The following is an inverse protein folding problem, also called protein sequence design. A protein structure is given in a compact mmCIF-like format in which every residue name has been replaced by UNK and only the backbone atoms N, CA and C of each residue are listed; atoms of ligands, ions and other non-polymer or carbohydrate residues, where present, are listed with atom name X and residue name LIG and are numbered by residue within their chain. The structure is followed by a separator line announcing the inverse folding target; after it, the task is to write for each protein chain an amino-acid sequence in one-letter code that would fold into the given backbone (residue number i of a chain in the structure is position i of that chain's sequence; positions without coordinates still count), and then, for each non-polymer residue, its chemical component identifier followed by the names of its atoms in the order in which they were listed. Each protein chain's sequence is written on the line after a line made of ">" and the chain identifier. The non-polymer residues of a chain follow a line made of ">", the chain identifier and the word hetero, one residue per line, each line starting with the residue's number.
data_IF_590078461301
#
_entry.id   IF_590078461301
#
_cell.length_a   1.000
_cell.length_b   1.000
_cell.length_c   1.000
_cell.angle_alpha   90.00
_cell.angle_beta   90.00
_cell.angle_gamma   90.00
#
_symmetry.space_group_name_H-M   'P 1'
#
loop_
_entity.id
_entity.type
_entity.pdbx_description
1 polymer ?
#
# COMPACT_ATOMS: atom_id res chain seq x y z
N UNK A 1 9.15 -0.94 -9.98
CA UNK A 1 9.52 -0.25 -8.51
C UNK A 1 8.71 -0.89 -7.47
N UNK A 2 8.94 -1.70 -6.93
CA UNK A 2 8.77 -3.10 -5.80
C UNK A 2 8.36 -1.72 -4.73
N UNK A 3 7.01 -2.62 -3.92
CA UNK A 3 6.63 -1.56 -2.99
C UNK A 3 7.70 -2.26 -1.83
N UNK A 4 7.75 -0.42 -1.15
CA UNK A 4 8.93 -0.90 0.10
C UNK A 4 8.31 -1.69 1.12
N UNK A 5 9.45 -2.43 1.82
CA UNK A 5 8.73 -2.73 3.54
C UNK A 5 8.54 -1.46 4.30
N UNK A 6 7.60 -1.15 4.75
CA UNK A 6 6.86 -0.03 5.95
C UNK A 6 5.98 0.67 5.09
N UNK A 7 6.05 0.63 3.49
CA UNK A 7 4.87 1.30 3.35
C UNK A 7 3.43 1.33 3.50
N UNK A 8 3.22 2.34 4.00
CA UNK A 8 1.77 2.36 4.63
C UNK A 8 0.66 2.60 3.12
N UNK A 9 -0.82 1.33 2.61
CA UNK A 9 -1.78 2.30 2.14
C UNK A 9 -2.75 2.45 2.85
N UNK A 10 -3.70 3.25 2.38
CA UNK A 10 -5.01 3.60 2.59
C UNK A 10 -6.13 3.49 1.73
N UNK A 11 -7.08 2.83 1.79
CA UNK A 11 -8.44 2.85 1.19
C UNK A 11 -9.45 3.91 1.62
N UNK A 12 -9.76 4.84 0.41
CA UNK A 12 -10.43 6.19 0.82
C UNK A 12 -11.85 5.55 0.92
N UNK A 13 -12.43 5.06 0.54
CA UNK A 13 -13.31 4.17 0.78
C UNK A 13 -14.50 3.93 2.04
N UNK A 14 -13.25 2.61 2.61
CA UNK A 14 -13.71 1.58 4.31
C UNK A 14 -12.96 2.91 5.11
N UNK A 15 -11.85 3.38 4.75
CA UNK A 15 -10.78 3.86 5.54
C UNK A 15 -9.22 2.60 6.61
N UNK A 16 -9.45 1.68 5.70
CA UNK A 16 -8.74 1.03 6.36
C UNK A 16 -7.55 1.43 5.69
N UNK A 17 -6.37 1.27 6.71
CA UNK A 17 -5.14 1.27 6.72
C UNK A 17 -4.23 0.02 6.46
N UNK A 18 -3.37 -0.51 5.68
CA UNK A 18 -2.38 -1.65 5.78
C UNK A 18 -0.68 -0.85 5.51
N UNK A 19 -0.10 -1.70 5.98
CA UNK A 19 1.79 -1.88 6.24
C UNK A 19 2.09 -2.77 5.27
N UNK A 20 3.14 -3.01 4.63
CA UNK A 20 3.74 -3.79 3.79
C UNK A 20 4.91 -4.38 5.11
N UNK A 21 4.24 -5.94 5.14
CA UNK A 21 5.66 -6.16 6.16
C UNK A 21 6.68 -6.82 5.33
N UNK A 22 5.81 -7.92 4.55
CA UNK A 22 7.16 -8.61 3.72
C UNK A 22 6.48 -8.04 1.94
N UNK A 23 7.56 -8.18 1.05
CA UNK A 23 7.17 -8.32 -0.05
C UNK A 23 6.99 -9.61 -0.66
N UNK A 24 6.09 -9.91 -1.74
CA UNK A 24 6.98 -11.17 -2.48
C UNK A 24 7.89 -11.53 -3.26
N UNK A 25 8.22 -10.16 -4.10
CA UNK A 25 9.44 -9.94 -4.97
C UNK A 25 9.17 -10.63 -5.86
N UNK A 26 7.85 -11.54 -6.71
CA UNK A 26 7.58 -12.01 -7.65
C UNK A 26 7.20 -10.93 -8.70
N UNK A 27 6.53 -9.58 -8.70
CA UNK A 27 6.36 -9.06 -9.29
C UNK A 27 5.58 -7.64 -8.85
N UNK A 28 5.32 -6.75 -9.16
CA UNK A 28 4.35 -5.34 -9.30
C UNK A 28 2.65 -5.77 -8.71
N UNK A 29 2.49 -5.68 -7.81
CA UNK A 29 1.35 -6.27 -6.93
C UNK A 29 0.40 -4.94 -6.89
N UNK A 30 -0.81 -4.87 -7.48
CA UNK A 30 -1.76 -4.08 -7.00
C UNK A 30 -2.32 -4.09 -5.60
N UNK A 31 -2.87 -3.28 -4.52
CA UNK A 31 -3.82 -2.90 -3.03
C UNK A 31 -4.89 -2.48 -4.04
N UNK A 32 -5.57 -3.76 -3.71
CA UNK A 32 -7.32 -3.59 -4.17
C UNK A 32 -8.09 -3.69 -2.97
N UNK A 33 -8.63 -2.60 -2.60
CA UNK A 33 -9.82 -2.64 -1.29
C UNK A 33 -11.19 -2.08 -2.01
N UNK A 34 -12.04 -2.51 -1.69
CA UNK A 34 -13.32 -1.80 -1.98
C UNK A 34 -13.44 -1.45 -3.29
N UNK A 35 -12.81 -2.50 -4.64
CA UNK A 35 -12.87 -2.67 -5.91
C UNK A 35 -11.58 -1.33 -6.45
N UNK A 36 -11.05 -0.41 -5.91
CA UNK A 36 -10.31 0.14 -5.92
C UNK A 36 -9.04 0.39 -5.55
N UNK A 37 -7.87 0.71 -6.36
CA UNK A 37 -6.56 0.81 -6.31
C UNK A 37 -6.20 1.39 -4.71
N UNK A 38 -5.44 0.91 -3.59
CA UNK A 38 -5.50 1.90 -2.62
C UNK A 38 -4.57 3.02 -2.67
N UNK A 39 -4.35 4.19 -2.05
CA UNK A 39 -3.43 4.99 -2.48
C UNK A 39 -2.30 4.59 -1.38
N UNK A 40 -1.18 5.16 -1.47
CA UNK A 40 -0.09 5.32 -0.99
C UNK A 40 0.26 6.62 0.38
N UNK A 41 0.47 6.22 1.10
CA UNK A 41 0.31 7.08 2.52
C UNK A 41 2.11 7.55 2.77
N UNK A 42 2.23 8.40 1.35
CA UNK A 42 3.57 8.82 1.80
C UNK A 42 4.16 9.38 3.32
N UNK A 43 4.99 8.77 3.88
CA UNK A 43 5.87 9.17 5.41
C UNK A 43 6.02 10.60 5.05
N UNK A 44 5.74 12.13 5.90
CA UNK A 44 6.34 12.82 5.42
C UNK A 44 7.87 12.52 5.86
N UNK A 45 9.04 13.17 4.91
CA UNK A 45 9.94 12.93 5.17
C UNK A 45 10.63 14.24 5.85
N UNK A 46 10.84 13.78 7.23
CA UNK A 46 11.18 15.18 8.27
C UNK A 46 12.93 14.79 7.93
#
# INVERSE_FOLDING_TARGET
>A
MAKKKGAKYKCEKCGMIVVVDQTCGCAECDLICCDMPMKEVKPKAK
#
